data_IF_155076226160
#
_entry.id   IF_155076226160
#
_cell.length_a   1.000
_cell.length_b   1.000
_cell.length_c   1.000
_cell.angle_alpha   90.00
_cell.angle_beta   90.00
_cell.angle_gamma   90.00
#
_symmetry.space_group_name_H-M   'P 1'
#
loop_
_entity.id
_entity.type
_entity.pdbx_description
1 polymer ?
#
# COMPACT_ATOMS: atom_id res chain seq x y z
N UNK A 1 -22.14 24.84 0.79
CA UNK A 1 -21.25 24.98 2.29
C UNK A 1 -20.61 25.10 2.64
N UNK A 2 -20.19 25.70 3.59
CA UNK A 2 -19.25 26.50 4.41
C UNK A 2 -17.61 25.29 4.47
N UNK A 3 -16.35 25.86 4.48
CA UNK A 3 -15.66 25.16 4.50
C UNK A 3 -15.32 24.63 5.77
N UNK A 4 -15.39 25.45 7.78
CA UNK A 4 -15.65 24.93 8.68
C UNK A 4 -16.54 23.94 8.56
N UNK A 5 -17.29 24.04 8.18
CA UNK A 5 -18.78 22.70 8.02
C UNK A 5 -18.22 21.62 7.18
N UNK A 6 -17.45 21.70 6.47
CA UNK A 6 -16.83 20.65 5.60
C UNK A 6 -15.80 19.96 6.21
N UNK A 7 -15.08 20.94 7.05
CA UNK A 7 -13.68 20.41 7.82
C UNK A 7 -14.53 19.64 9.02
N UNK A 8 -15.54 20.21 9.55
CA UNK A 8 -16.14 19.08 10.63
C UNK A 8 -16.86 17.50 10.30
N UNK A 9 -17.27 18.10 9.10
CA UNK A 9 -17.90 16.49 8.61
C UNK A 9 -17.14 15.73 8.20
N UNK A 10 -16.45 16.25 7.86
CA UNK A 10 -14.81 15.22 7.70
C UNK A 10 -13.92 14.86 8.94
N UNK A 11 -13.81 15.40 9.74
CA UNK A 11 -13.11 15.11 11.03
C UNK A 11 -14.13 14.07 12.03
N UNK A 12 -15.03 14.33 12.17
CA UNK A 12 -16.26 13.73 12.70
C UNK A 12 -16.51 11.72 11.87
N UNK A 13 -16.05 12.25 10.49
CA UNK A 13 -15.76 10.79 9.80
C UNK A 13 -14.85 10.14 10.47
N UNK A 14 -13.82 10.66 10.48
CA UNK A 14 -12.33 10.24 10.95
C UNK A 14 -12.34 9.55 12.62
N UNK A 15 -13.27 10.48 13.22
CA UNK A 15 -13.43 10.13 14.41
C UNK A 15 -14.16 8.77 14.88
N UNK A 16 -15.10 8.76 14.04
CA UNK A 16 -16.67 8.09 13.94
C UNK A 16 -15.87 6.53 13.11
N UNK A 17 -14.59 6.54 12.62
CA UNK A 17 -14.38 5.41 11.90
C UNK A 17 -14.66 4.78 10.66
N UNK A 18 -15.50 6.00 9.77
CA UNK A 18 -16.23 6.32 8.63
C UNK A 18 -15.07 5.92 7.73
N UNK A 19 -15.35 5.00 6.68
CA UNK A 19 -14.49 4.24 5.51
C UNK A 19 -14.50 5.16 4.70
N UNK A 20 -15.51 6.09 3.68
CA UNK A 20 -15.89 6.99 3.17
C UNK A 20 -17.21 8.03 3.51
N UNK A 21 -16.74 8.91 2.89
CA UNK A 21 -17.84 10.26 3.12
C UNK A 21 -18.40 10.70 1.74
N UNK A 22 -19.90 10.60 1.77
CA UNK A 22 -20.49 10.89 0.14
C UNK A 22 -21.22 12.64 0.33
N UNK A 23 -21.43 12.90 -0.77
CA UNK A 23 -21.81 14.20 -0.75
C UNK A 23 -22.58 14.34 -2.49
N UNK A 24 -24.00 14.42 -2.07
CA UNK A 24 -24.65 14.54 -3.88
C UNK A 24 -25.90 15.07 -3.71
N UNK A 25 -25.95 16.28 -4.73
CA UNK A 25 -27.15 16.97 -4.78
C UNK A 25 -28.67 16.18 -4.24
N UNK A 26 -29.24 16.69 -3.83
CA UNK A 26 -30.94 16.25 -3.54
C UNK A 26 -30.43 15.33 -2.46
N UNK A 27 -29.74 14.69 -1.35
CA UNK A 27 -29.35 14.01 -0.14
C UNK A 27 -28.89 14.41 0.61
N UNK A 28 -28.77 13.82 1.64
CA UNK A 28 -28.18 14.17 2.90
C UNK A 28 -26.82 13.82 3.11
N UNK A 29 -25.92 14.48 3.57
CA UNK A 29 -24.65 13.81 3.61
C UNK A 29 -24.52 12.57 4.10
N UNK A 30 -23.20 11.61 3.93
CA UNK A 30 -23.83 10.42 3.98
C UNK A 30 -22.20 9.82 4.55
N UNK A 31 -22.25 8.89 5.67
CA UNK A 31 -21.16 8.23 5.90
C UNK A 31 -21.01 6.65 5.70
N UNK A 32 -20.10 6.14 5.40
CA UNK A 32 -19.87 4.53 4.95
C UNK A 32 -19.22 4.25 6.60
N UNK A 33 -20.06 3.05 6.93
CA UNK A 33 -19.49 2.20 8.37
C UNK A 33 -19.62 0.93 8.13
N UNK A 34 -18.70 0.34 7.77
CA UNK A 34 -18.68 -1.26 7.43
C UNK A 34 -19.44 -2.23 6.11
N UNK A 35 -19.39 -0.90 5.08
CA UNK A 35 -19.82 -1.48 4.53
C UNK A 35 -21.40 -0.49 3.96
N UNK A 36 -22.17 0.07 5.21
CA UNK A 36 -23.32 0.46 5.05
C UNK A 36 -23.96 2.11 5.07
N UNK A 37 -24.23 2.75 4.00
CA UNK A 37 -24.55 4.03 4.01
C UNK A 37 -25.05 4.66 5.63
N UNK A 38 -24.81 5.60 6.27
CA UNK A 38 -25.87 6.36 7.26
C UNK A 38 -25.56 7.78 6.94
N UNK A 39 -27.01 7.90 6.93
CA UNK A 39 -27.26 9.57 7.16
C UNK A 39 -27.31 10.66 7.85
N UNK A 40 -26.54 11.42 7.72
CA UNK A 40 -26.17 12.84 8.66
C UNK A 40 -27.28 13.38 9.36
N UNK A 41 -27.78 13.81 10.74
CA UNK A 41 -28.20 14.59 10.67
C UNK A 41 -28.00 16.26 10.13
N UNK A 42 -28.05 16.63 9.07
CA UNK A 42 -27.67 17.30 8.13
C UNK A 42 -28.93 18.46 7.33
N UNK A 43 -29.15 19.40 6.55
CA UNK A 43 -30.16 19.32 5.35
C UNK A 43 -29.61 18.65 4.41
N UNK A 44 -30.51 18.76 3.06
CA UNK A 44 -30.57 18.30 1.79
C UNK A 44 -29.66 19.03 1.28
N UNK A 45 -28.50 18.47 0.44
CA UNK A 45 -27.57 19.13 -0.06
C UNK A 45 -28.13 19.62 -1.49
N UNK A 46 -27.91 21.36 -2.02
CA UNK A 46 -28.59 22.06 -3.56
C UNK A 46 -27.08 21.51 -4.20
N UNK A 47 -27.60 22.32 -5.14
CA UNK A 47 -26.52 21.87 -6.40
C UNK A 47 -25.39 22.99 -5.81
N UNK A 48 -25.72 24.60 -5.06
CA UNK A 48 -24.26 25.19 -4.41
C UNK A 48 -23.70 24.96 -3.47
N UNK A 49 -24.40 24.06 -2.82
CA UNK A 49 -23.51 23.07 -1.46
C UNK A 49 -22.58 22.58 -2.25
N UNK A 50 -22.79 21.37 -2.94
CA UNK A 50 -22.07 20.13 -3.87
C UNK A 50 -20.58 20.96 -4.84
N UNK A 51 -21.12 22.33 -5.19
CA UNK A 51 -20.20 22.97 -6.36
C UNK A 51 -19.11 23.70 -4.93
N UNK A 52 -19.80 24.25 -3.40
CA UNK A 52 -18.90 24.85 -2.91
C UNK A 52 -18.30 24.32 -2.16
N UNK A 53 -18.61 22.55 -1.98
CA UNK A 53 -17.75 21.47 -1.74
C UNK A 53 -16.21 20.99 -2.61
N UNK A 54 -16.84 21.17 -3.73
CA UNK A 54 -15.66 20.52 -4.87
C UNK A 54 -14.91 21.45 -5.31
N UNK A 55 -15.27 23.39 -5.03
CA UNK A 55 -14.30 24.36 -5.18
C UNK A 55 -13.46 24.03 -3.70
N UNK A 56 -13.60 23.91 -2.65
CA UNK A 56 -12.89 23.64 -1.28
C UNK A 56 -11.84 22.78 -1.27
N UNK A 57 -12.15 21.45 -2.19
CA UNK A 57 -11.35 20.14 -2.43
C UNK A 57 -10.00 20.59 -3.22
N UNK A 58 -10.79 21.67 -4.26
CA UNK A 58 -9.83 21.69 -5.86
C UNK A 58 -8.50 23.00 -5.04
N UNK A 59 -8.60 23.95 -3.96
CA UNK A 59 -8.02 24.55 -4.09
C UNK A 59 -6.64 24.99 -3.68
N UNK A 60 -6.18 23.67 -3.64
CA UNK A 60 -5.03 23.05 -3.03
C UNK A 60 -4.43 22.78 -4.50
N UNK A 61 -5.23 21.83 -5.73
CA UNK A 61 -4.78 21.54 -6.58
C UNK A 61 -4.44 22.63 -8.06
N UNK A 62 -3.83 22.40 -8.73
CA UNK A 62 -3.77 23.26 -10.02
C UNK A 62 -5.14 22.93 -10.95
N UNK A 63 -6.24 22.31 -11.10
CA UNK A 63 -6.92 22.10 -12.09
C UNK A 63 -8.25 23.08 -11.10
N UNK A 64 -8.88 24.01 -12.10
CA UNK A 64 -9.93 24.87 -11.22
C UNK A 64 -11.55 23.78 -11.57
N UNK A 65 -12.95 24.06 -10.78
CA UNK A 65 -13.88 23.72 -11.44
C UNK A 65 -14.35 23.96 -12.99
N UNK A 66 -13.67 25.76 -13.47
CA UNK A 66 -13.61 26.70 -14.76
C UNK A 66 -13.47 25.66 -15.87
N UNK A 67 -12.62 24.19 -15.30
CA UNK A 67 -12.41 23.55 -16.64
C UNK A 67 -12.96 22.34 -16.99
N UNK A 68 -13.24 22.24 -18.22
CA UNK A 68 -14.64 21.26 -18.63
C UNK A 68 -13.92 19.54 -18.41
N UNK A 69 -14.36 18.98 -17.42
CA UNK A 69 -13.84 17.83 -16.72
C UNK A 69 -14.68 16.88 -16.44
N UNK A 70 -15.06 15.52 -16.71
CA UNK A 70 -16.03 15.00 -16.67
C UNK A 70 -15.76 14.17 -14.81
N UNK A 71 -14.43 13.95 -14.39
CA UNK A 71 -14.29 13.23 -12.82
C UNK A 71 -13.21 13.89 -13.19
N UNK A 72 -12.68 14.00 -11.44
CA UNK A 72 -11.26 14.13 -11.24
C UNK A 72 -11.11 13.29 -9.95
N UNK A 73 -9.90 12.59 -9.83
CA UNK A 73 -9.38 11.88 -8.85
C UNK A 73 -8.19 12.97 -8.04
N UNK A 74 -8.47 13.57 -6.63
CA UNK A 74 -7.24 13.46 -6.02
C UNK A 74 -7.48 13.53 -4.87
N UNK A 75 -5.96 14.00 -3.89
CA UNK A 75 -6.10 13.94 -2.74
C UNK A 75 -5.89 14.99 -1.93
N UNK A 76 -7.06 14.98 -0.51
CA UNK A 76 -6.87 16.11 0.56
C UNK A 76 -6.72 15.79 1.30
N UNK A 77 -5.79 16.87 2.13
CA UNK A 77 -5.31 16.72 3.82
C UNK A 77 -5.80 17.91 4.55
N UNK A 78 -6.25 17.34 5.50
CA UNK A 78 -7.13 17.53 6.17
C UNK A 78 -5.74 18.09 7.51
N UNK A 79 -5.49 19.23 7.50
CA UNK A 79 -4.09 19.75 8.17
C UNK A 79 -3.94 18.99 9.72
N UNK A 80 -3.15 18.43 9.97
CA UNK A 80 -3.04 17.60 11.36
C UNK A 80 -4.15 16.66 12.17
N UNK A 81 -4.88 15.96 11.00
CA UNK A 81 -6.16 14.90 11.33
C UNK A 81 -6.52 14.30 10.30
N UNK A 82 -6.15 14.53 8.85
CA UNK A 82 -6.39 12.86 8.38
C UNK A 82 -6.18 13.29 6.66
N UNK A 83 -6.07 12.59 5.66
CA UNK A 83 -6.11 12.60 4.54
C UNK A 83 -7.12 11.62 3.65
N UNK A 84 -7.33 12.31 2.90
CA UNK A 84 -8.42 11.43 1.77
C UNK A 84 -8.64 11.96 0.86
N UNK A 85 -8.59 10.05 -0.52
CA UNK A 85 -9.15 9.86 -1.56
C UNK A 85 -9.87 10.47 -1.76
N UNK A 86 -9.95 11.76 -3.15
CA UNK A 86 -11.15 12.06 -2.90
C UNK A 86 -11.33 12.10 -4.85
N UNK A 87 -12.98 11.24 -5.19
CA UNK A 87 -13.37 11.66 -6.16
C UNK A 87 -14.66 12.74 -6.35
N UNK A 88 -14.38 13.59 -7.35
CA UNK A 88 -15.36 14.45 -8.00
C UNK A 88 -15.72 14.19 -9.34
N UNK A 89 -16.96 13.77 -9.54
CA UNK A 89 -17.38 13.65 -11.01
C UNK A 89 -18.91 14.20 -11.09
N UNK A 90 -19.46 14.44 -12.37
CA UNK A 90 -20.43 15.42 -12.85
C UNK A 90 -21.58 13.98 -12.83
N UNK A 91 -22.42 14.26 -11.98
CA UNK A 91 -23.77 13.65 -11.78
C UNK A 91 -24.93 14.41 -12.84
N UNK A 92 -25.80 14.49 -13.79
CA UNK A 92 -26.75 14.93 -14.29
C UNK A 92 -26.62 16.63 -14.37
N UNK A 93 -25.20 16.99 -14.50
CA UNK A 93 -24.94 18.30 -14.60
C UNK A 93 -24.00 18.46 -13.40
N UNK A 94 -24.80 17.98 -11.83
CA UNK A 94 -24.05 18.36 -10.71
C UNK A 94 -22.78 17.71 -10.30
N UNK A 95 -21.98 18.34 -9.03
CA UNK A 95 -20.71 17.42 -8.92
C UNK A 95 -21.77 16.48 -7.12
N UNK A 96 -21.00 15.28 -8.06
CA UNK A 96 -20.98 13.95 -7.04
C UNK A 96 -19.46 13.84 -6.40
N UNK A 97 -19.47 13.66 -5.20
CA UNK A 97 -18.20 13.67 -4.43
C UNK A 97 -17.92 12.51 -3.45
N UNK A 98 -17.30 12.09 -3.62
CA UNK A 98 -16.70 10.42 -2.44
C UNK A 98 -15.63 10.60 -2.38
N UNK A 99 -15.45 11.08 -0.63
CA UNK A 99 -14.08 11.26 -0.24
C UNK A 99 -13.73 9.45 0.85
N UNK A 100 -12.93 8.90 0.26
CA UNK A 100 -12.29 8.01 0.98
C UNK A 100 -11.14 8.37 2.37
N UNK A 101 -11.40 7.81 3.34
CA UNK A 101 -10.49 8.88 4.47
C UNK A 101 -9.25 7.62 4.18
N UNK A 102 -8.35 7.48 4.65
CA UNK A 102 -7.20 7.19 4.23
C UNK A 102 -6.22 7.47 5.92
N UNK A 103 -6.21 5.90 6.53
CA UNK A 103 -5.78 5.91 7.95
C UNK A 103 -4.57 6.63 7.88
N UNK A 104 -4.31 7.68 9.12
CA UNK A 104 -2.72 7.67 9.38
C UNK A 104 -2.20 6.96 10.15
N UNK A 105 -2.56 5.96 10.53
CA UNK A 105 -1.86 5.05 11.59
C UNK A 105 -1.82 3.89 10.93
N UNK A 106 -1.03 2.90 10.87
CA UNK A 106 -0.67 1.59 10.36
C UNK A 106 -1.04 0.83 11.65
N UNK A 107 -1.98 0.14 11.28
CA UNK A 107 -1.60 -1.18 12.44
C UNK A 107 -0.21 -2.10 12.92
N UNK A 108 -0.50 -2.89 13.61
CA UNK A 108 1.31 -3.49 14.17
C UNK A 108 0.55 -4.69 14.04
N UNK A 109 1.82 -5.48 13.28
CA UNK A 109 1.77 -7.24 12.75
C UNK A 109 0.92 -7.71 14.10
N UNK A 110 0.92 -7.43 15.32
CA UNK A 110 0.20 -8.18 16.06
C UNK A 110 -1.50 -7.62 16.28
N UNK A 111 -1.68 -6.72 16.45
CA UNK A 111 -3.32 -6.20 16.09
C UNK A 111 -4.06 -6.40 14.72
N UNK A 112 -3.38 -7.13 13.29
CA UNK A 112 -3.80 -7.55 12.43
C UNK A 112 -3.35 -9.31 12.20
N UNK A 113 -2.79 -9.86 13.88
CA UNK A 113 -2.76 -11.18 13.43
C UNK A 113 -2.04 -11.92 12.71
N UNK A 114 -0.58 -11.27 12.11
CA UNK A 114 -0.06 -11.62 10.94
C UNK A 114 1.03 -12.63 11.47
N UNK A 115 1.26 -13.57 11.03
CA UNK A 115 2.25 -14.55 10.95
C UNK A 115 3.37 -13.89 11.54
N UNK A 116 4.21 -13.95 12.65
CA UNK A 116 5.64 -13.75 13.20
C UNK A 116 6.37 -13.58 12.00
N UNK A 117 6.86 -14.79 11.39
CA UNK A 117 7.67 -15.13 10.29
C UNK A 117 7.74 -13.97 9.19
N UNK A 118 6.40 -13.20 9.20
CA UNK A 118 6.73 -12.01 8.29
C UNK A 118 7.96 -10.72 9.08
N UNK A 119 8.35 -10.89 10.07
CA UNK A 119 9.17 -10.09 10.87
C UNK A 119 10.66 -10.04 10.56
N UNK A 120 10.97 -11.60 9.76
CA UNK A 120 11.86 -11.88 9.00
C UNK A 120 11.97 -11.38 7.85
N UNK A 121 11.47 -10.85 7.26
CA UNK A 121 11.10 -10.15 6.37
C UNK A 121 11.87 -8.76 6.52
N UNK A 122 11.34 -8.17 7.46
CA UNK A 122 11.57 -7.00 7.71
C UNK A 122 13.06 -6.69 8.30
N UNK A 123 13.67 -7.37 8.39
CA UNK A 123 15.53 -7.68 8.54
C UNK A 123 16.24 -7.69 7.65
N UNK A 124 15.82 -8.37 6.37
CA UNK A 124 16.06 -8.50 4.84
C UNK A 124 16.93 -7.40 4.46
N UNK A 125 18.01 -7.29 3.96
CA UNK A 125 19.04 -6.29 3.64
C UNK A 125 19.06 -5.62 1.88
N UNK A 126 18.46 -7.07 1.20
CA UNK A 126 18.77 -6.79 0.06
C UNK A 126 17.62 -7.69 -0.83
N UNK A 127 17.00 -8.10 -1.89
CA UNK A 127 16.36 -9.16 -1.85
C UNK A 127 14.85 -8.44 -2.57
N UNK A 128 13.44 -8.86 -2.78
CA UNK A 128 12.47 -9.00 -3.45
C UNK A 128 11.60 -9.67 -2.64
N UNK A 129 10.79 -8.80 -2.27
CA UNK A 129 9.67 -9.41 -1.20
C UNK A 129 8.33 -9.18 -2.00
N UNK A 130 7.51 -9.84 -2.30
CA UNK A 130 5.96 -9.54 -3.14
C UNK A 130 4.86 -10.36 -2.26
N UNK A 131 3.82 -9.55 -2.12
CA UNK A 131 2.72 -9.51 -1.41
C UNK A 131 1.77 -9.86 -2.28
N UNK A 132 0.84 -11.15 -2.75
CA UNK A 132 0.21 -11.46 -3.48
C UNK A 132 -1.20 -11.69 -3.22
N UNK A 133 -2.32 -11.24 -3.83
CA UNK A 133 -4.00 -11.76 -3.64
C UNK A 133 -4.71 -11.20 -4.19
N UNK A 134 -6.06 -11.19 -4.25
CA UNK A 134 -6.77 -10.58 -5.03
C UNK A 134 -7.53 -9.29 -4.66
N UNK A 135 -7.98 -8.21 -5.16
CA UNK A 135 -8.55 -6.89 -4.69
C UNK A 135 -8.92 -6.80 -3.39
N UNK A 136 -8.58 -5.84 -2.34
CA UNK A 136 -9.47 -5.99 -0.99
C UNK A 136 -9.25 -7.20 0.27
N UNK A 137 -7.78 -8.37 -0.31
CA UNK A 137 -7.24 -9.27 0.40
C UNK A 137 -5.80 -8.66 1.31
N UNK A 138 -6.45 -7.49 1.37
CA UNK A 138 -5.00 -6.56 2.40
C UNK A 138 -3.46 -6.47 2.06
N UNK A 139 -3.34 -6.67 0.77
CA UNK A 139 -1.83 -6.57 0.24
C UNK A 139 -1.18 -5.17 0.86
N UNK A 140 -2.06 -4.20 0.39
CA UNK A 140 -1.24 -2.78 0.69
C UNK A 140 -1.20 -2.78 2.17
N UNK A 141 -2.47 -2.90 3.22
CA UNK A 141 -2.37 -3.31 4.84
C UNK A 141 -1.16 -3.80 4.94
N UNK A 142 -0.46 -4.93 4.24
CA UNK A 142 0.24 -5.80 4.96
C UNK A 142 1.64 -4.96 4.67
N UNK A 143 1.80 -4.39 3.43
CA UNK A 143 2.72 -4.03 2.77
C UNK A 143 3.29 -2.43 3.83
N UNK A 144 2.60 -2.33 4.28
CA UNK A 144 2.75 -0.70 4.88
C UNK A 144 2.57 -1.27 6.46
N UNK A 145 2.51 -2.59 6.77
CA UNK A 145 2.60 -2.86 8.18
C UNK A 145 4.38 -3.63 8.35
N UNK A 146 4.77 -3.90 7.20
CA UNK A 146 6.03 -4.22 6.77
C UNK A 146 6.96 -3.04 7.08
N UNK A 147 6.56 -1.62 6.25
CA UNK A 147 7.58 -0.48 6.12
C UNK A 147 7.54 0.22 7.71
N UNK A 148 5.97 0.05 8.30
CA UNK A 148 6.03 0.26 9.76
C UNK A 148 7.22 -0.30 10.77
N UNK A 149 6.74 -1.45 10.72
CA UNK A 149 7.87 -1.94 11.40
C UNK A 149 9.16 -2.13 10.79
N UNK A 150 9.70 -1.49 10.00
CA UNK A 150 11.08 -1.07 9.42
C UNK A 150 11.59 0.18 10.06
N UNK A 151 10.32 0.94 9.96
CA UNK A 151 10.59 2.54 10.62
C UNK A 151 10.55 1.87 11.66
N UNK A 152 9.98 1.38 12.63
CA UNK A 152 10.28 1.78 14.02
C UNK A 152 11.45 1.18 14.55
N UNK A 153 12.16 0.14 14.01
CA UNK A 153 13.04 -0.82 14.04
C UNK A 153 14.71 -0.99 13.67
N UNK A 154 14.64 -0.13 12.33
CA UNK A 154 15.97 0.46 11.63
C UNK A 154 15.98 1.48 11.15
N UNK A 155 17.10 2.19 11.42
CA UNK A 155 17.45 2.79 10.99
C UNK A 155 18.03 2.87 9.09
N UNK A 156 16.74 3.13 8.56
CA UNK A 156 16.84 3.30 7.08
C UNK A 156 16.62 4.71 6.30
N UNK A 157 16.91 4.25 5.46
CA UNK A 157 16.29 5.03 4.17
C UNK A 157 14.91 4.47 3.20
N UNK A 158 13.80 4.85 3.23
CA UNK A 158 12.35 4.19 2.64
C UNK A 158 12.65 5.34 2.02
N UNK A 159 11.82 4.57 0.71
CA UNK A 159 11.36 5.55 -0.46
C UNK A 159 10.08 4.97 -0.83
N UNK A 160 9.07 5.37 -0.93
CA UNK A 160 7.67 5.01 -1.02
C UNK A 160 6.98 5.31 -2.41
N UNK A 161 6.59 4.30 -3.31
CA UNK A 161 6.08 4.93 -4.68
C UNK A 161 4.70 4.13 -5.05
N UNK A 162 3.47 5.03 -5.00
CA UNK A 162 1.90 4.30 -4.49
C UNK A 162 1.60 4.96 -6.40
N UNK A 163 0.56 4.81 -6.23
CA UNK A 163 -0.91 5.10 -6.78
C UNK A 163 -2.32 4.59 -6.29
N UNK A 164 -3.12 5.43 -5.40
CA UNK A 164 -2.16 6.52 -4.64
C UNK A 164 -1.65 6.23 -3.52
N UNK A 165 -1.63 7.12 -2.82
CA UNK A 165 -0.69 6.39 -1.18
C UNK A 165 -2.20 5.99 -0.50
N UNK A 166 -2.18 4.94 0.66
CA UNK A 166 -2.88 4.15 0.66
C UNK A 166 -2.59 4.25 2.98
N UNK A 167 -1.93 4.60 2.88
CA UNK A 167 -1.28 5.04 4.55
C UNK A 167 -0.33 6.11 4.95
N UNK A 168 -0.45 6.96 5.45
CA UNK A 168 0.55 8.07 5.61
C UNK A 168 1.49 7.76 6.95
N UNK A 169 2.94 7.23 6.44
CA UNK A 169 4.10 7.12 7.64
C UNK A 169 4.39 8.36 8.39
N UNK A 170 4.72 8.36 9.48
CA UNK A 170 5.31 9.18 10.28
C UNK A 170 6.74 8.90 10.43
N UNK A 171 8.18 9.71 10.59
CA UNK A 171 9.46 9.43 10.82
C UNK A 171 9.27 8.96 12.40
N UNK A 172 10.12 7.59 12.51
CA UNK A 172 10.18 7.38 13.29
C UNK A 172 12.37 6.94 13.47
N UNK A 173 12.37 5.86 13.63
CA UNK A 173 13.84 5.48 13.64
C UNK A 173 14.30 5.82 12.07
N UNK A 174 13.52 5.34 11.00
CA UNK A 174 13.65 5.81 9.45
C UNK A 174 13.71 7.06 8.77
N UNK A 175 14.01 7.45 7.63
CA UNK A 175 13.34 8.56 7.30
C UNK A 175 12.68 8.16 5.85
N UNK A 176 11.10 8.74 6.02
CA UNK A 176 10.34 8.13 5.00
C UNK A 176 10.12 9.01 3.33
N UNK A 177 10.25 8.71 2.74
CA UNK A 177 9.75 9.89 0.83
C UNK A 177 9.06 8.80 0.67
N UNK A 178 7.59 9.16 0.94
CA UNK A 178 6.42 8.70 -0.04
C UNK A 178 6.23 9.45 -1.38
N UNK A 179 6.18 8.97 -1.99
CA UNK A 179 5.73 9.50 -3.61
C UNK A 179 4.47 8.94 -4.29
N UNK A 180 3.83 9.78 -4.73
CA UNK A 180 2.30 9.82 -5.09
C UNK A 180 2.37 9.79 -6.85
N UNK A 181 2.05 8.82 -7.43
CA UNK A 181 1.71 8.71 -9.31
C UNK A 181 0.80 10.14 -9.42
N UNK A 182 1.23 10.68 -10.35
CA UNK A 182 0.15 11.92 -10.93
C UNK A 182 0.36 13.15 -10.11
N UNK A 183 0.95 13.03 -8.91
CA UNK A 183 0.95 14.62 -7.94
C UNK A 183 2.39 14.50 -7.91
N UNK A 184 3.41 13.73 -7.27
CA UNK A 184 4.67 13.62 -6.96
C UNK A 184 5.55 13.10 -7.95
N UNK A 185 5.23 12.66 -8.88
CA UNK A 185 5.90 11.66 -9.95
C UNK A 185 4.77 11.46 -11.27
N UNK A 186 5.40 11.26 -12.48
CA UNK A 186 4.61 11.13 -13.46
C UNK A 186 4.40 9.79 -13.64
N UNK A 187 5.42 8.79 -13.42
CA UNK A 187 5.02 7.18 -13.07
C UNK A 187 5.84 6.38 -12.68
N UNK A 188 5.50 5.28 -12.29
CA UNK A 188 6.34 4.08 -11.55
C UNK A 188 7.68 4.01 -11.90
N UNK A 189 8.11 3.88 -13.51
CA UNK A 189 9.51 3.68 -13.78
C UNK A 189 10.16 4.87 -13.57
N UNK A 190 9.72 6.35 -13.65
CA UNK A 190 10.23 7.56 -13.17
C UNK A 190 10.89 7.71 -11.90
N UNK A 191 9.52 7.93 -10.99
CA UNK A 191 9.64 7.67 -9.78
C UNK A 191 10.82 5.96 -9.29
N UNK A 192 10.77 5.48 -9.64
CA UNK A 192 11.92 4.12 -9.74
C UNK A 192 13.07 4.35 -9.72
N UNK A 193 13.82 5.21 -10.97
CA UNK A 193 14.78 5.60 -11.11
C UNK A 193 15.44 7.10 -10.35
N UNK A 194 14.36 7.74 -10.22
CA UNK A 194 14.94 8.63 -9.50
C UNK A 194 14.97 8.18 -8.00
N UNK A 195 14.43 7.09 -7.08
CA UNK A 195 14.38 6.50 -5.84
C UNK A 195 15.96 6.44 -5.99
N UNK A 196 16.55 5.62 -7.11
CA UNK A 196 17.66 4.68 -6.96
C UNK A 196 18.89 5.87 -7.23
N UNK A 197 18.49 7.39 -6.97
CA UNK A 197 19.42 8.33 -6.78
C UNK A 197 19.36 9.12 -5.51
N UNK A 198 18.17 8.35 -4.89
CA UNK A 198 18.10 9.23 -3.44
C UNK A 198 18.82 8.35 -1.82
N UNK A 199 19.57 7.23 -2.36
CA UNK A 199 20.66 6.22 -1.13
C UNK A 199 19.60 5.43 -0.64
N UNK A 200 18.18 5.05 -1.00
CA UNK A 200 17.59 4.31 -0.70
C UNK A 200 18.19 2.62 0.05
N UNK A 201 17.52 2.46 1.35
CA UNK A 201 17.76 1.26 1.68
C UNK A 201 16.80 -0.13 1.59
N UNK A 202 15.60 0.85 1.42
CA UNK A 202 14.32 0.03 1.58
C UNK A 202 13.05 0.79 0.20
N UNK A 203 12.60 -0.04 -0.96
CA UNK A 203 12.41 0.56 -1.49
C UNK A 203 10.63 -0.41 -1.59
N UNK A 204 9.36 0.81 -1.42
CA UNK A 204 8.10 0.26 -1.47
C UNK A 204 7.94 0.48 -2.78
N UNK A 205 7.68 -0.60 -3.56
CA UNK A 205 6.53 -0.12 -4.85
C UNK A 205 5.05 -0.52 -4.82
N UNK A 206 4.46 0.16 -5.17
CA UNK A 206 2.33 -0.08 -4.83
C UNK A 206 2.42 -1.73 -5.48
N UNK A 207 2.33 -1.42 -6.42
CA UNK A 207 1.83 -2.62 -7.69
C UNK A 207 3.31 -2.44 -8.63
N UNK A 208 3.01 -4.17 -9.46
CA UNK A 208 4.01 -3.89 -10.70
C UNK A 208 2.60 -4.11 -11.86
N UNK A 209 2.99 -3.40 -12.70
CA UNK A 209 1.32 -3.30 -13.83
C UNK A 209 2.20 -3.21 -15.28
N UNK A 210 3.62 -2.86 -14.91
CA UNK A 210 4.15 -2.99 -16.52
C UNK A 210 5.95 -3.19 -16.20
N UNK A 211 6.06 -3.70 -17.37
CA UNK A 211 7.57 -4.38 -18.02
C UNK A 211 8.68 -3.52 -17.15
N UNK A 212 8.89 -2.30 -17.40
CA UNK A 212 9.89 -1.70 -16.64
C UNK A 212 10.30 -0.89 -15.41
N UNK A 213 8.39 -1.19 -14.72
CA UNK A 213 8.63 -1.49 -13.46
C UNK A 213 9.28 -2.54 -12.70
N UNK A 214 8.85 -3.52 -13.41
CA UNK A 214 9.55 -4.79 -13.10
C UNK A 214 11.15 -5.21 -13.05
N UNK A 215 11.29 -4.70 -14.36
CA UNK A 215 12.38 -4.68 -14.52
C UNK A 215 13.66 -4.00 -13.54
N UNK A 216 13.09 -2.80 -13.56
CA UNK A 216 14.01 -1.32 -12.82
C UNK A 216 13.84 -1.99 -11.75
N UNK A 217 12.77 -2.88 -10.55
CA UNK A 217 12.86 -3.15 -9.47
C UNK A 217 13.82 -4.94 -9.12
N UNK A 218 13.88 -5.37 -10.42
CA UNK A 218 14.70 -6.33 -10.00
C UNK A 218 16.03 -6.06 -10.11
N UNK A 219 16.20 -5.46 -10.73
CA UNK A 219 18.16 -4.56 -11.26
C UNK A 219 17.90 -4.08 -9.44
N UNK A 220 17.11 -3.17 -8.79
CA UNK A 220 17.16 -2.37 -7.86
C UNK A 220 17.75 -3.07 -7.12
N UNK A 221 16.65 -4.69 -6.95
CA UNK A 221 16.79 -5.82 -5.65
C UNK A 221 18.65 -6.49 -5.71
N UNK A 222 18.91 -6.34 -7.29
CA UNK A 222 20.16 -7.45 -7.58
C UNK A 222 21.43 -6.55 -6.58
N UNK A 223 21.46 -5.27 -7.16
CA UNK A 223 22.06 -4.00 -7.10
C UNK A 223 22.43 -3.65 -5.44
N UNK A 224 21.30 -4.40 -4.23
CA UNK A 224 21.73 -4.30 -3.20
C UNK A 224 20.81 -3.72 -2.11
N UNK A 225 19.69 -3.58 -2.67
CA UNK A 225 18.28 -2.71 -1.95
C UNK A 225 17.33 -4.01 -2.12
N UNK A 226 16.29 -3.47 -0.50
CA UNK A 226 15.36 -4.90 -0.55
C UNK A 226 14.32 -4.04 -1.06
N UNK A 227 13.58 -4.77 -1.85
CA UNK A 227 12.14 -4.00 -2.37
C UNK A 227 11.25 -4.87 -2.39
N UNK A 228 9.93 -3.94 -1.53
CA UNK A 228 8.77 -4.77 -1.58
C UNK A 228 7.82 -4.05 -2.32
N UNK A 229 6.97 -5.05 -2.85
CA UNK A 229 5.55 -4.91 -3.79
C UNK A 229 4.58 -5.71 -3.29
N UNK A 230 3.58 -5.12 -4.29
CA UNK A 230 2.38 -6.16 -4.60
C UNK A 230 2.23 -6.41 -6.16
N UNK A 231 1.30 -7.69 -5.92
CA UNK A 231 1.15 -8.01 -7.43
C UNK A 231 -0.48 -9.18 -7.23
N UNK A 232 -1.14 -8.73 -8.57
CA UNK A 232 -2.44 -9.16 -8.51
C UNK A 232 -2.53 -10.88 -9.23
N UNK A 233 -2.45 -11.90 -7.96
CA UNK A 233 -2.23 -13.31 -8.15
C UNK A 233 -2.83 -14.14 -7.23
N UNK A 234 -2.99 -15.45 -7.89
CA UNK A 234 -3.77 -16.25 -6.70
C UNK A 234 -2.88 -17.36 -5.92
N UNK A 235 -1.30 -17.16 -6.25
CA UNK A 235 -0.68 -17.83 -5.96
C UNK A 235 0.81 -17.78 -6.42
N UNK A 236 1.72 -18.27 -5.76
CA UNK A 236 3.01 -18.67 -6.02
C UNK A 236 4.03 -18.68 -7.56
N UNK A 237 2.75 -19.84 -8.52
CA UNK A 237 3.32 -20.32 -9.37
C UNK A 237 2.51 -18.93 -10.42
N UNK A 238 1.47 -18.71 -9.95
CA UNK A 238 1.11 -17.57 -10.85
C UNK A 238 1.23 -16.44 -10.80
N UNK A 239 2.10 -15.92 -9.60
CA UNK A 239 3.16 -14.77 -9.53
C UNK A 239 4.26 -15.31 -10.41
N UNK A 240 4.84 -15.34 -10.51
CA UNK A 240 6.25 -16.60 -11.24
C UNK A 240 5.77 -15.92 -12.46
N UNK A 241 4.62 -17.16 -13.26
CA UNK A 241 4.38 -17.01 -14.42
C UNK A 241 3.70 -15.32 -15.01
N UNK A 242 3.51 -14.55 -13.92
CA UNK A 242 2.95 -13.28 -14.21
C UNK A 242 4.20 -12.11 -14.31
N UNK A 243 5.03 -12.66 -13.42
CA UNK A 243 6.38 -11.71 -13.86
C UNK A 243 7.22 -12.23 -14.99
N UNK A 244 7.35 -13.47 -15.20
CA UNK A 244 7.94 -13.89 -16.76
C UNK A 244 6.92 -13.29 -18.02
N UNK A 245 5.89 -13.30 -17.79
CA UNK A 245 5.05 -12.50 -19.04
C UNK A 245 5.15 -11.33 -19.18
N UNK A 246 5.89 -10.56 -18.38
CA UNK A 246 6.27 -9.16 -18.33
C UNK A 246 7.48 -8.68 -19.57
N UNK A 247 8.34 -10.06 -19.64
CA UNK A 247 9.23 -9.86 -20.43
C UNK A 247 9.21 -10.55 -22.17
N UNK A 248 9.46 -10.18 -23.03
CA UNK A 248 9.26 -11.08 -24.09
C UNK A 248 10.38 -12.14 -24.40
N UNK A 249 9.70 -12.64 -25.21
CA UNK A 249 10.41 -14.64 -24.95
C UNK A 249 12.16 -14.13 -25.05
N UNK A 250 12.54 -13.51 -25.73
CA UNK A 250 14.12 -13.32 -25.99
C UNK A 250 14.79 -12.60 -24.45
N UNK A 251 14.22 -12.15 -23.74
CA UNK A 251 14.58 -11.42 -22.28
C UNK A 251 14.29 -12.38 -21.73
N UNK A 252 13.18 -13.43 -21.53
CA UNK A 252 13.34 -14.37 -20.12
C UNK A 252 14.57 -15.08 -20.15
N UNK A 253 15.09 -15.41 -21.24
CA UNK A 253 16.35 -16.43 -20.74
C UNK A 253 17.06 -15.58 -20.38
N UNK A 254 17.11 -14.52 -20.65
CA UNK A 254 18.36 -13.52 -19.78
C UNK A 254 18.28 -13.54 -18.04
N UNK A 255 17.11 -13.17 -17.81
CA UNK A 255 16.47 -12.33 -16.49
C UNK A 255 16.80 -13.90 -15.27
N UNK A 256 16.22 -14.36 -16.02
CA UNK A 256 15.99 -16.19 -15.41
C UNK A 256 17.26 -16.45 -14.86
N UNK A 257 18.29 -16.50 -15.18
CA UNK A 257 19.75 -16.96 -15.42
C UNK A 257 20.73 -16.01 -14.54
N UNK A 258 19.94 -15.09 -14.00
CA UNK A 258 20.81 -14.23 -12.53
C UNK A 258 20.46 -14.79 -11.53
N UNK A 259 21.70 -15.21 -11.33
CA UNK A 259 22.04 -15.66 -9.89
C UNK A 259 21.09 -16.38 -8.69
N UNK A 260 21.35 -17.51 -8.42
CA UNK A 260 20.47 -18.51 -7.58
C UNK A 260 20.38 -18.55 -6.10
N UNK A 261 21.08 -16.93 -5.78
CA UNK A 261 21.51 -16.36 -4.28
C UNK A 261 20.36 -15.40 -4.23
N UNK A 262 19.06 -15.60 -4.64
CA UNK A 262 18.17 -14.00 -4.16
C UNK A 262 17.85 -15.23 -3.53
N UNK A 263 17.47 -14.63 -2.25
CA UNK A 263 16.39 -15.49 -1.62
C UNK A 263 14.88 -14.90 -2.47
N UNK A 264 14.01 -15.43 -2.77
CA UNK A 264 12.53 -15.00 -3.10
C UNK A 264 11.45 -15.75 -2.29
N UNK A 265 11.26 -14.76 -1.61
CA UNK A 265 9.96 -15.41 -0.27
C UNK A 265 9.12 -14.37 -0.63
N UNK A 266 7.79 -15.41 -1.41
CA UNK A 266 6.48 -14.88 -1.34
C UNK A 266 5.65 -15.46 -0.54
N UNK A 267 4.82 -14.37 -0.03
CA UNK A 267 3.88 -14.80 1.04
C UNK A 267 2.09 -14.82 0.31
N UNK A 268 1.31 -15.69 0.42
CA UNK A 268 0.16 -15.56 0.53
C UNK A 268 -0.23 -14.85 0.91
N UNK A 269 -1.56 -13.73 0.69
CA UNK A 269 -2.50 -12.93 1.43
C UNK A 269 -4.02 -13.50 1.31
N UNK A 270 -4.59 -14.46 2.35
CA UNK A 270 -6.18 -15.33 1.57
C UNK A 270 -6.92 -15.15 2.95
N UNK A 271 -7.85 -14.48 2.28
CA UNK A 271 -9.20 -14.83 3.05
C UNK A 271 -9.98 -15.98 2.65
N UNK A 272 -10.06 -16.87 3.92
CA UNK A 272 -11.27 -17.76 3.66
C UNK A 272 -12.98 -17.29 4.42
N UNK A 273 -13.81 -17.46 3.33
CA UNK A 273 -14.61 -16.82 3.52
C UNK A 273 -15.46 -18.10 4.72
N UNK A 274 -15.44 -16.87 6.21
CA UNK A 274 -16.41 -18.22 7.30
C UNK A 274 -17.72 -17.08 7.22
N UNK A 275 -18.74 -17.70 7.08
CA UNK A 275 -20.34 -17.07 7.68
C UNK A 275 -20.02 -17.03 8.80
N UNK A 276 -20.15 -15.42 9.40
CA UNK A 276 -20.93 -14.60 10.87
C UNK A 276 -20.12 -13.89 10.34
N UNK A 277 -20.60 -12.90 11.26
CA UNK A 277 -21.25 -11.70 10.86
C UNK A 277 -19.93 -11.11 12.43
N UNK A 278 -18.67 -10.48 12.05
CA UNK A 278 -17.70 -9.49 12.68
C UNK A 278 -16.60 -9.17 12.10
N UNK A 279 -16.54 -7.77 11.87
CA UNK A 279 -15.66 -7.19 11.63
C UNK A 279 -14.68 -8.06 10.57
N UNK A 280 -14.14 -7.49 9.33
CA UNK A 280 -13.34 -8.49 8.47
C UNK A 280 -11.53 -8.55 8.47
N UNK A 281 -11.20 -9.64 9.31
CA UNK A 281 -10.18 -9.39 9.06
C UNK A 281 -9.65 -10.88 8.71
N UNK A 282 -8.91 -10.10 8.08
CA UNK A 282 -8.28 -11.63 7.25
C UNK A 282 -7.81 -12.88 7.58
N UNK A 283 -7.84 -13.80 7.59
CA UNK A 283 -7.10 -14.91 8.29
C UNK A 283 -6.28 -15.35 7.52
N UNK A 284 -4.92 -15.31 7.87
CA UNK A 284 -3.42 -15.81 7.14
C UNK A 284 -3.25 -17.40 7.78
N UNK A 285 -3.23 -18.08 6.35
CA UNK A 285 -2.58 -19.57 6.16
C UNK A 285 -1.16 -19.28 6.47
N UNK A 286 -0.30 -19.96 7.28
CA UNK A 286 0.67 -19.92 6.96
C UNK A 286 0.87 -21.20 6.09
N UNK A 287 2.30 -21.09 5.57
CA UNK A 287 2.92 -21.96 4.12
C UNK A 287 3.31 -22.80 5.21
N UNK A 288 3.25 -23.94 5.59
CA UNK A 288 3.90 -24.82 6.21
C UNK A 288 4.83 -25.02 5.09
N UNK A 289 6.26 -25.31 5.31
CA UNK A 289 7.39 -26.22 4.91
C UNK A 289 7.05 -27.22 4.42
N UNK A 290 6.30 -27.85 3.00
CA UNK A 290 6.68 -29.35 2.68
C UNK A 290 8.17 -29.08 2.00
N UNK A 291 9.15 -29.77 2.78
CA UNK A 291 10.72 -30.77 2.47
C UNK A 291 11.71 -30.30 1.51
N UNK A 292 12.32 -29.88 1.89
CA UNK A 292 13.62 -30.47 1.39
C UNK A 292 14.74 -31.24 2.45
N UNK A 293 14.48 -32.27 2.21
CA UNK A 293 15.42 -32.90 3.26
C UNK A 293 16.41 -33.24 2.95
N UNK A 294 17.50 -32.56 3.46
CA UNK A 294 18.87 -31.98 3.45
C UNK A 294 19.63 -33.18 4.12
N UNK A 295 20.00 -34.19 3.78
CA UNK A 295 21.23 -35.33 4.41
C UNK A 295 21.69 -34.25 5.44
N UNK A 296 21.53 -34.51 6.59
CA UNK A 296 22.36 -33.81 8.05
C UNK A 296 23.83 -35.08 8.22
N UNK A 297 24.49 -34.51 7.17
CA UNK A 297 26.34 -34.78 7.31
C UNK A 297 26.41 -34.77 8.91
N UNK A 298 27.02 -35.40 9.13
CA UNK A 298 27.44 -35.76 11.21
C UNK A 298 28.72 -34.93 11.09
N UNK A 299 29.35 -33.65 11.46
CA UNK A 299 30.23 -33.47 12.13
C UNK A 299 30.23 -33.65 13.54
N UNK A 300 31.52 -34.52 13.89
CA UNK A 300 32.27 -34.87 14.98
C UNK A 300 32.73 -33.88 15.78
N UNK A 301 32.09 -33.57 16.74
CA UNK A 301 33.05 -32.37 17.59
C UNK A 301 34.07 -33.62 18.31
N UNK A 302 35.38 -33.27 17.91
CA UNK A 302 36.35 -33.58 19.05
C UNK A 302 36.66 -32.43 20.13
N UNK A 303 36.94 -33.20 21.33
CA UNK A 303 37.19 -32.75 22.55
C UNK A 303 38.53 -32.21 23.05
N UNK A 304 38.60 -30.64 22.76
CA UNK A 304 39.88 -30.13 23.11
C UNK A 304 39.97 -30.21 24.89
N UNK A 305 41.53 -30.85 24.72
CA UNK A 305 42.30 -31.14 25.65
C UNK A 305 42.68 -29.40 26.84
N UNK A 306 42.22 -29.40 27.91
CA UNK A 306 42.91 -28.39 28.52
C UNK A 306 44.33 -28.49 29.18
N UNK A 307 45.39 -27.70 29.02
CA UNK A 307 46.62 -28.18 29.74
C UNK A 307 46.15 -27.36 30.81
N UNK A 308 46.95 -28.12 32.09
CA UNK A 308 47.46 -28.03 33.61
C UNK A 308 48.78 -27.53 33.58
N UNK A 309 48.79 -26.49 34.16
CA UNK A 309 49.93 -26.41 35.06
C UNK A 309 49.61 -24.29 35.35
#
# INVERSE_FOLDING_TARGET
MEREKLYRLLRLGIEKGASDVHFQVGYLPLYRFHGDLVELRYKVLTAKDTEAIARTLLESEPRSLDEDFNEIDLAFELPGEGRFRVNISRQRRFYNIVLRVIPLQVRSMEKLNLPAALRDLTQLQRGYVLVTGATGMGKSTTLATLIEDINKNRKAKIVTIEDPIEFVFTHDKSIITQREIGTDTASFPDALHSALRQDPDVIMVGEMRDLETVDTSLKAAETGHIVYSSIHTSDVSATIHRLVSFFPPRSSRTSVRGSPKTSRRSYRCGSSPRRNRSPAFPRWRSCARRGASASASRIQQRPVRSPST
#
